data_IF_801155288469
#
_entry.id   IF_801155288469
#
_cell.length_a   1.000
_cell.length_b   1.000
_cell.length_c   1.000
_cell.angle_alpha   90.00
_cell.angle_beta   90.00
_cell.angle_gamma   90.00
#
_symmetry.space_group_name_H-M   'P 1'
#
loop_
_entity.id
_entity.type
_entity.pdbx_description
1 polymer ?
#
# COMPACT_ATOMS: atom_id res chain seq x y z
N UNK A 1 13.33 -2.75 -5.55
CA UNK A 1 13.15 -1.38 -6.25
C UNK A 1 13.86 -0.68 -5.10
N UNK A 2 14.66 0.41 -5.04
CA UNK A 2 15.45 1.72 -4.76
C UNK A 2 14.65 3.15 -4.47
N UNK A 3 14.60 3.58 -3.23
CA UNK A 3 14.02 4.80 -3.31
C UNK A 3 13.89 5.59 -1.73
N UNK A 4 13.74 6.76 -1.87
CA UNK A 4 14.42 7.79 -1.13
C UNK A 4 13.32 7.96 -0.67
N UNK A 5 13.26 8.21 1.15
CA UNK A 5 12.14 8.64 1.90
C UNK A 5 12.87 9.35 3.10
N UNK A 6 12.59 10.80 3.26
CA UNK A 6 13.19 11.70 4.64
C UNK A 6 14.08 11.14 4.41
N UNK A 7 14.87 11.51 3.35
CA UNK A 7 16.43 11.73 3.31
C UNK A 7 17.29 10.40 3.68
N UNK A 8 16.55 10.06 3.55
CA UNK A 8 17.40 8.38 3.52
C UNK A 8 17.01 7.28 2.45
N UNK A 9 17.80 6.68 1.85
CA UNK A 9 17.71 5.81 1.02
C UNK A 9 17.57 4.50 1.45
N UNK A 10 16.46 3.58 1.04
CA UNK A 10 15.91 2.42 1.10
C UNK A 10 15.61 1.62 -0.29
N UNK A 11 16.13 0.57 0.24
CA UNK A 11 15.76 -0.72 -1.14
C UNK A 11 14.81 -1.75 -0.79
N UNK A 12 13.56 -2.55 -1.36
CA UNK A 12 12.76 -2.64 -1.10
C UNK A 12 13.12 -4.34 -2.01
N UNK A 13 13.12 -5.56 -1.97
CA UNK A 13 13.03 -6.61 -2.11
C UNK A 13 11.53 -7.06 -2.49
N UNK A 14 11.90 -8.02 -3.10
CA UNK A 14 10.38 -8.70 -3.43
C UNK A 14 9.90 -9.56 -2.39
N UNK A 15 8.39 -9.48 -2.16
CA UNK A 15 7.87 -10.80 -1.17
C UNK A 15 7.83 -11.80 -1.69
N UNK A 16 8.02 -12.94 -0.96
CA UNK A 16 7.78 -14.29 -1.33
C UNK A 16 6.71 -14.25 -2.00
N UNK A 17 6.11 -15.46 -2.85
CA UNK A 17 4.83 -15.42 -3.33
C UNK A 17 3.97 -16.02 -2.34
N UNK A 18 3.95 -16.32 -1.30
CA UNK A 18 3.36 -16.84 -0.07
C UNK A 18 2.51 -15.54 0.10
N UNK A 19 3.30 -14.72 0.59
CA UNK A 19 3.81 -13.18 1.52
C UNK A 19 2.81 -12.24 0.43
N UNK A 20 2.89 -12.53 -0.50
CA UNK A 20 2.23 -11.54 -1.49
C UNK A 20 0.64 -12.04 -2.07
N UNK A 21 0.38 -13.27 -1.95
CA UNK A 21 -0.98 -13.84 -1.57
C UNK A 21 -1.51 -14.03 -0.58
N UNK A 22 -0.82 -13.65 0.83
CA UNK A 22 -0.95 -13.18 1.69
C UNK A 22 -1.67 -11.72 2.04
N UNK A 23 -0.93 -11.03 1.98
CA UNK A 23 -1.04 -9.73 1.85
C UNK A 23 -2.06 -9.20 0.82
N UNK A 24 -2.26 -9.33 -0.29
CA UNK A 24 -3.41 -9.32 -0.97
C UNK A 24 -4.82 -9.72 -0.80
N UNK A 25 -5.22 -11.12 -0.72
CA UNK A 25 -5.83 -11.80 0.19
C UNK A 25 -7.07 -10.25 1.34
N UNK A 26 -5.96 -9.80 2.12
CA UNK A 26 -6.26 -8.82 3.58
C UNK A 26 -6.08 -7.67 2.76
N UNK A 27 -5.71 -6.80 1.86
CA UNK A 27 -5.92 -5.93 1.61
C UNK A 27 -7.01 -5.40 0.14
N UNK A 28 -7.41 -6.55 -0.59
CA UNK A 28 -8.03 -6.23 -1.77
C UNK A 28 -9.58 -6.03 -1.63
N UNK A 29 -10.11 -6.57 -0.08
CA UNK A 29 -11.56 -5.81 0.51
C UNK A 29 -11.23 -4.99 0.86
N UNK A 30 -9.98 -4.20 1.27
CA UNK A 30 -10.09 -3.00 1.91
C UNK A 30 -10.38 -1.91 0.43
N UNK A 31 -9.23 -2.33 -0.57
CA UNK A 31 -8.86 -1.79 -1.88
C UNK A 31 -10.55 -1.88 -2.67
N UNK A 32 -10.94 -2.64 -2.25
CA UNK A 32 -12.10 -2.82 -3.16
C UNK A 32 -13.44 -2.56 -2.43
N UNK A 33 -13.71 -1.48 -0.66
CA UNK A 33 -14.31 -1.10 -0.44
C UNK A 33 -13.96 0.36 -0.55
N UNK A 34 -12.61 0.75 -0.65
CA UNK A 34 -12.29 2.26 -0.79
C UNK A 34 -12.55 2.86 -2.32
N UNK A 35 -12.79 1.58 -3.37
CA UNK A 35 -12.90 1.94 -4.81
C UNK A 35 -14.44 1.91 -5.28
N UNK A 36 -15.23 1.33 -4.33
CA UNK A 36 -16.91 2.03 -4.75
C UNK A 36 -16.93 3.47 -4.28
N UNK A 37 -16.59 3.13 -3.92
CA UNK A 37 -16.95 4.93 -2.99
C UNK A 37 -15.37 6.12 -3.95
N UNK A 38 -14.47 5.70 -3.99
CA UNK A 38 -13.55 6.29 -5.47
C UNK A 38 -14.42 7.15 -6.33
N UNK A 39 -15.20 5.82 -7.19
CA UNK A 39 -16.08 6.01 -8.58
C UNK A 39 -16.77 7.42 -8.11
N UNK A 40 -17.57 8.17 -6.76
CA UNK A 40 -17.66 9.15 -6.89
C UNK A 40 -17.07 10.37 -6.56
N UNK A 41 -15.70 9.95 -6.04
CA UNK A 41 -14.37 11.44 -5.56
C UNK A 41 -13.91 10.89 -7.02
N UNK A 42 -13.66 10.61 -7.90
CA UNK A 42 -13.11 10.92 -9.50
C UNK A 42 -13.31 12.06 -9.66
N UNK A 43 -14.68 12.45 -10.13
CA UNK A 43 -14.84 14.24 -10.67
C UNK A 43 -14.14 15.28 -9.37
N UNK A 44 -13.69 14.81 -8.51
CA UNK A 44 -13.21 15.51 -7.44
C UNK A 44 -11.49 15.99 -7.77
N UNK A 45 -10.93 14.67 -8.20
CA UNK A 45 -9.79 14.69 -8.21
C UNK A 45 -9.37 15.27 -9.69
N UNK A 46 -7.60 15.91 -9.63
CA UNK A 46 -7.65 16.53 -10.85
C UNK A 46 -7.33 15.33 -11.93
N UNK A 47 -7.27 15.55 -13.06
CA UNK A 47 -7.36 14.24 -14.44
C UNK A 47 -6.50 14.02 -14.56
N UNK A 48 -5.34 14.31 -13.87
CA UNK A 48 -3.51 13.25 -14.62
C UNK A 48 -3.71 12.86 -13.62
N UNK A 49 -4.44 11.97 -12.36
CA UNK A 49 -3.82 10.41 -11.73
C UNK A 49 -2.58 11.00 -10.78
N UNK A 50 -1.89 11.81 -11.03
CA UNK A 50 -0.74 12.21 -10.47
C UNK A 50 -0.57 12.91 -8.93
N UNK A 51 -0.35 11.53 -8.05
CA UNK A 51 -0.70 12.03 -6.65
C UNK A 51 0.98 12.82 -6.11
N UNK A 52 1.55 14.17 -6.07
CA UNK A 52 2.48 14.63 -6.20
C UNK A 52 2.17 14.69 -4.54
N UNK A 53 3.39 14.43 -3.76
CA UNK A 53 3.67 14.99 -2.59
C UNK A 53 3.16 16.07 -1.82
N UNK A 54 3.25 17.56 -2.95
CA UNK A 54 2.78 18.47 -2.58
C UNK A 54 1.51 18.86 -2.68
N UNK A 55 0.35 18.03 -3.07
CA UNK A 55 -0.72 18.45 -2.75
C UNK A 55 -1.55 17.67 -1.97
N UNK A 56 -1.05 17.87 -0.67
CA UNK A 56 -1.91 17.36 0.67
C UNK A 56 -2.90 17.98 0.74
N UNK A 57 -2.92 19.33 0.36
CA UNK A 57 -4.54 20.25 0.75
C UNK A 57 -5.14 19.89 -0.39
N UNK A 58 -5.07 19.87 -1.38
CA UNK A 58 -5.83 19.42 -2.48
C UNK A 58 -6.69 18.37 -1.73
N UNK A 59 -6.41 17.47 -1.42
CA UNK A 59 -6.53 16.08 -0.91
C UNK A 59 -7.62 16.54 0.13
N UNK A 60 -7.59 17.41 0.62
CA UNK A 60 -8.05 17.46 2.36
C UNK A 60 -9.78 16.90 1.74
N UNK A 61 -10.10 18.07 1.21
CA UNK A 61 -11.88 17.55 0.95
C UNK A 61 -12.18 15.79 0.71
N UNK A 62 -10.98 15.04 0.01
CA UNK A 62 -11.23 14.02 -0.59
C UNK A 62 -11.10 13.11 0.69
N UNK A 63 -9.89 13.63 1.70
CA UNK A 63 -9.43 12.86 2.46
C UNK A 63 -10.82 13.61 3.44
N UNK A 64 -11.32 14.40 3.86
CA UNK A 64 -12.16 14.73 4.94
C UNK A 64 -14.17 13.56 4.69
N UNK A 65 -14.04 13.00 3.12
CA UNK A 65 -14.78 12.77 2.51
C UNK A 65 -14.57 11.03 2.64
N UNK A 66 -13.19 10.39 2.78
CA UNK A 66 -13.14 9.55 3.03
C UNK A 66 -12.49 9.08 4.55
N UNK A 67 -12.43 10.06 5.21
CA UNK A 67 -12.06 9.10 6.66
C UNK A 67 -12.75 8.45 7.33
N UNK A 68 -14.16 9.18 7.20
CA UNK A 68 -15.00 7.80 7.98
C UNK A 68 -14.85 6.59 7.10
N UNK A 69 -15.06 6.36 6.46
CA UNK A 69 -14.47 5.15 5.38
C UNK A 69 -13.25 4.33 6.15
N UNK A 70 -12.16 5.09 6.00
CA UNK A 70 -10.78 4.82 6.35
C UNK A 70 -11.23 3.90 7.77
N UNK A 71 -11.67 4.74 8.60
CA UNK A 71 -12.05 4.57 9.71
C UNK A 71 -12.19 3.46 10.19
N UNK A 72 -13.75 3.29 9.49
CA UNK A 72 -14.36 1.48 9.11
C UNK A 72 -13.59 0.72 8.50
N UNK A 73 -12.92 0.58 7.87
CA UNK A 73 -12.04 0.02 7.11
C UNK A 73 -11.04 -0.64 8.16
N UNK A 74 -10.30 0.22 8.70
CA UNK A 74 -9.17 0.42 9.73
C UNK A 74 -9.51 -0.13 11.02
N UNK A 75 -10.75 0.09 11.15
CA UNK A 75 -11.67 -0.82 12.49
C UNK A 75 -12.11 -2.25 12.32
N UNK A 76 -12.31 -2.63 10.76
CA UNK A 76 -12.56 -4.05 10.65
C UNK A 76 -11.41 -4.84 10.59
N UNK A 77 -10.61 -4.54 10.38
CA UNK A 77 -8.89 -4.91 10.31
C UNK A 77 -8.54 -5.35 11.82
N UNK A 78 -8.34 -6.92 12.15
CA UNK A 78 -7.56 -7.44 13.81
C UNK A 78 -6.41 -6.87 13.67
N UNK A 79 -5.73 -6.54 14.53
CA UNK A 79 -4.55 -6.47 14.90
C UNK A 79 -3.78 -7.70 14.04
N UNK A 80 -4.29 -8.83 14.09
CA UNK A 80 -3.82 -9.74 13.11
C UNK A 80 -3.39 -9.31 11.60
N UNK A 81 -4.51 -8.97 11.17
CA UNK A 81 -4.60 -9.05 9.91
C UNK A 81 -3.68 -7.22 9.75
N UNK A 82 -3.28 -6.71 10.63
CA UNK A 82 -2.67 -5.65 10.32
C UNK A 82 -1.09 -5.84 10.32
N UNK A 83 -0.40 -6.78 11.50
CA UNK A 83 0.49 -7.26 11.66
C UNK A 83 0.94 -8.11 10.30
N UNK A 84 -0.24 -8.82 9.44
CA UNK A 84 0.01 -9.91 8.78
C UNK A 84 0.29 -9.52 7.08
N UNK A 85 -0.12 -7.55 7.70
CA UNK A 85 0.04 -7.23 6.29
C UNK A 85 1.68 -6.28 6.51
N UNK A 86 1.90 -5.47 7.56
CA UNK A 86 2.83 -4.80 8.13
C UNK A 86 4.23 -5.34 8.12
N UNK A 87 4.05 -6.51 8.61
CA UNK A 87 5.67 -7.48 9.43
C UNK A 87 6.10 -7.75 7.80
N UNK A 88 5.09 -8.54 6.64
CA UNK A 88 6.02 -8.98 5.52
C UNK A 88 6.19 -7.63 4.87
N UNK A 89 5.59 -6.96 4.77
CA UNK A 89 6.12 -5.83 4.01
C UNK A 89 7.20 -4.88 4.30
N UNK A 90 7.64 -4.86 6.10
CA UNK A 90 8.47 -4.16 6.12
C UNK A 90 10.15 -5.14 6.61
N UNK A 91 9.55 -6.30 6.24
CA UNK A 91 10.80 -7.23 6.31
C UNK A 91 11.28 -7.60 4.72
N UNK A 92 10.84 -6.74 3.74
CA UNK A 92 12.01 -7.13 2.42
C UNK A 92 12.10 -5.77 2.60
N UNK A 93 12.40 -4.55 3.36
CA UNK A 93 12.73 -3.44 3.64
C UNK A 93 14.35 -3.51 4.14
N UNK A 94 15.40 -2.60 3.12
CA UNK A 94 16.38 -2.19 3.82
C UNK A 94 17.17 -1.25 3.73
N UNK A 95 17.70 -0.15 4.71
CA UNK A 95 17.80 1.24 4.98
C UNK A 95 19.62 1.20 4.48
N UNK A 96 19.82 2.23 3.59
CA UNK A 96 21.27 2.42 3.27
C UNK A 96 21.85 3.09 4.68
N UNK A 97 22.64 2.38 5.32
CA UNK A 97 23.61 2.61 6.59
C UNK A 97 24.84 2.54 6.73
N UNK A 98 25.72 3.04 7.28
CA UNK A 98 26.99 3.19 7.26
C UNK A 98 27.61 2.30 6.00
N UNK A 99 27.71 2.57 4.80
CA UNK A 99 28.10 2.11 3.86
C UNK A 99 27.60 0.72 3.14
N UNK A 100 26.71 0.40 4.34
CA UNK A 100 25.63 -1.37 3.96
C UNK A 100 24.51 -1.26 3.92
N UNK A 101 23.96 -2.33 3.19
CA UNK A 101 22.21 -1.81 3.24
C UNK A 101 21.71 -2.64 4.86
N UNK A 102 20.90 -2.08 5.66
CA UNK A 102 20.58 -2.39 7.06
C UNK A 102 19.26 -2.96 6.61
N UNK A 103 18.58 -4.21 7.37
CA UNK A 103 17.33 -4.37 7.75
C UNK A 103 16.44 -3.38 8.76
N UNK A 104 15.49 -2.52 7.70
CA UNK A 104 14.70 -1.97 8.70
C UNK A 104 13.77 -2.58 9.94
N UNK A 105 13.14 -4.24 9.74
CA UNK A 105 12.45 -4.51 10.73
C UNK A 105 12.81 -6.08 10.84
N UNK A 106 13.09 -6.28 12.25
CA UNK A 106 13.26 -7.78 12.69
C UNK A 106 12.55 -8.05 13.37
N UNK A 107 12.28 -9.00 13.48
CA UNK A 107 11.90 -9.68 14.77
C UNK A 107 10.47 -9.11 15.70
N UNK A 108 9.61 -8.36 14.98
CA UNK A 108 9.03 -7.41 15.14
C UNK A 108 8.92 -6.04 15.98
N UNK A 109 9.96 -5.67 15.18
CA UNK A 109 10.74 -4.08 16.08
C UNK A 109 11.09 -3.25 14.72
N UNK A 110 11.42 -2.23 14.32
CA UNK A 110 11.73 -1.22 13.73
C UNK A 110 13.52 -1.25 14.22
N UNK A 111 14.08 -1.45 13.16
CA UNK A 111 15.70 -0.69 13.95
C UNK A 111 16.07 0.14 13.93
N UNK A 112 15.19 1.47 13.29
CA UNK A 112 16.07 2.80 13.33
C UNK A 112 14.42 3.66 13.88
N UNK A 113 14.93 4.49 15.41
CA UNK A 113 13.95 4.91 15.84
C UNK A 113 13.72 6.29 15.32
N UNK A 114 13.85 6.67 14.07
CA UNK A 114 13.32 7.97 13.40
C UNK A 114 12.63 7.60 12.01
N UNK A 115 12.17 6.48 12.07
CA UNK A 115 11.03 5.45 11.17
C UNK A 115 9.95 6.33 12.19
N UNK A 116 9.14 7.17 11.93
CA UNK A 116 7.97 7.42 12.57
C UNK A 116 6.74 7.03 11.99
N UNK A 117 5.34 6.88 12.27
CA UNK A 117 4.43 5.93 11.80
C UNK A 117 4.01 6.20 10.03
N UNK A 118 4.39 7.65 9.59
CA UNK A 118 4.13 8.08 8.25
C UNK A 118 5.11 7.38 7.58
N UNK A 119 6.02 7.46 8.09
CA UNK A 119 7.57 6.87 7.08
C UNK A 119 7.16 5.29 6.78
N UNK A 120 6.81 4.75 8.21
CA UNK A 120 6.68 3.29 7.86
C UNK A 120 5.45 2.98 6.83
N UNK A 121 4.23 3.60 7.31
CA UNK A 121 3.43 3.25 6.16
C UNK A 121 3.47 3.85 4.63
N UNK A 122 4.31 4.90 4.22
CA UNK A 122 4.97 4.98 2.88
C UNK A 122 6.39 3.93 2.61
N UNK A 123 6.76 3.20 3.50
CA UNK A 123 7.62 2.31 2.89
C UNK A 123 6.60 1.10 2.66
N UNK A 124 5.14 0.55 3.76
CA UNK A 124 4.38 -0.20 3.70
C UNK A 124 3.65 -0.03 2.03
N UNK A 125 3.50 1.11 1.94
CA UNK A 125 2.41 1.39 0.40
C UNK A 125 3.53 0.92 -0.53
N UNK A 126 4.75 1.29 -0.77
CA UNK A 126 5.70 0.67 -1.99
C UNK A 126 6.16 0.09 -1.84
N UNK A 127 5.88 -1.33 -0.69
CA UNK A 127 5.99 -2.59 -0.79
C UNK A 127 4.97 -3.42 -1.43
N UNK A 128 3.41 -2.64 -1.46
CA UNK A 128 2.32 -3.36 -1.36
C UNK A 128 1.83 -3.02 -3.26
N UNK A 129 2.65 -1.25 -3.56
CA UNK A 129 2.35 -0.77 -4.94
C UNK A 129 3.13 -1.92 -5.72
N UNK A 130 4.34 -2.43 -5.57
CA UNK A 130 5.47 -3.55 -6.13
C UNK A 130 4.91 -5.07 -6.09
N UNK A 131 4.25 -5.40 -5.33
CA UNK A 131 3.84 -6.76 -5.52
C UNK A 131 2.35 -6.68 -6.07
N UNK A 132 1.46 -5.89 -5.55
CA UNK A 132 0.09 -5.70 -6.41
C UNK A 132 0.24 -5.57 -7.93
N UNK A 133 1.10 -4.49 -8.32
CA UNK A 133 0.97 -3.68 -9.21
C UNK A 133 1.61 -4.96 -10.09
N UNK A 134 2.14 -6.34 -10.17
CA UNK A 134 2.25 -7.29 -11.13
C UNK A 134 0.81 -8.32 -10.73
N UNK A 135 -0.09 -8.20 -10.04
CA UNK A 135 -1.23 -9.22 -10.25
C UNK A 135 -2.12 -8.41 -10.79
N UNK A 136 -2.02 -6.93 -10.69
CA UNK A 136 -3.43 -6.71 -10.67
C UNK A 136 -3.11 -6.02 -12.36
N UNK A 137 -2.39 -5.89 -13.14
CA UNK A 137 -1.55 -5.86 -14.20
C UNK A 137 -2.34 -7.67 -14.95
N UNK A 138 -2.05 -8.85 -14.13
CA UNK A 138 -2.79 -9.98 -14.79
C UNK A 138 -3.79 -10.38 -14.69
N UNK A 139 -4.97 -9.38 -14.17
CA UNK A 139 -6.34 -9.10 -14.23
C UNK A 139 -6.88 -9.30 -15.36
N UNK A 140 -7.98 -10.00 -15.22
CA UNK A 140 -8.84 -9.64 -16.81
C UNK A 140 -9.42 -8.46 -16.94
N UNK A 141 -8.89 -7.54 -17.73
CA UNK A 141 -9.71 -6.29 -18.00
C UNK A 141 -10.90 -6.43 -18.78
N UNK A 142 -11.48 -7.18 -19.28
CA UNK A 142 -12.13 -7.16 -20.21
C UNK A 142 -13.17 -8.91 -19.06
N UNK A 143 -14.44 -8.64 -18.87
CA UNK A 143 -15.32 -9.71 -18.09
C UNK A 143 -15.27 -10.62 -18.84
N UNK A 144 -15.39 -11.82 -18.52
CA UNK A 144 -15.75 -12.93 -19.24
C UNK A 144 -16.83 -13.39 -19.88
N UNK A 145 -16.60 -13.43 -21.20
CA UNK A 145 -17.90 -13.06 -22.67
C UNK A 145 -18.92 -13.76 -21.96
N UNK A 146 -20.03 -13.10 -21.85
CA UNK A 146 -21.09 -13.75 -21.37
C UNK A 146 -21.16 -15.02 -22.38
N UNK A 147 -21.21 -16.71 -21.86
CA UNK A 147 -21.47 -17.56 -23.51
C UNK A 147 -22.95 -17.05 -23.93
N UNK A 148 -22.74 -17.54 -25.17
CA UNK A 148 -23.97 -17.19 -26.06
C UNK A 148 -25.30 -18.19 -25.40
N UNK A 149 -26.22 -17.58 -25.17
CA UNK A 149 -27.70 -18.52 -24.67
C UNK A 149 -27.51 -19.49 -25.83
N UNK A 150 -27.82 -20.48 -25.27
CA UNK A 150 -28.63 -21.73 -26.43
C UNK A 150 -29.93 -21.65 -27.11
#
# INVERSE_FOLDING_TARGET
MECSVKGHDYRVAKLSVFDQLKVTRKLLPVLAGMMSDFGGIRSLLPADGKIDSAKFDALKPVFETLLPRIAEELSSLTEEDTNAIIHPCLAVVSRKHMGGWAPVFNSGQLMFDDIDLLTMLQLVARVVADSLGNFLQGLPTNGTPTPPAE
#
